data_IF_900533313279
#
_entry.id   IF_900533313279
#
_cell.length_a   1.000
_cell.length_b   1.000
_cell.length_c   1.000
_cell.angle_alpha   90.00
_cell.angle_beta   90.00
_cell.angle_gamma   90.00
#
_symmetry.space_group_name_H-M   'P 1'
#
loop_
_entity.id
_entity.type
_entity.pdbx_description
1 polymer ?
#
# COMPACT_ATOMS: atom_id res chain seq x y z
N UNK A 1 -3.37 -3.29 19.57
CA UNK A 1 -3.91 -1.34 19.33
C UNK A 1 -2.06 -1.38 18.47
N UNK A 2 -1.96 -1.23 16.97
CA UNK A 2 -0.86 -0.93 16.44
C UNK A 2 -0.76 0.81 17.09
N UNK A 3 0.71 1.10 18.21
CA UNK A 3 0.73 1.61 19.07
C UNK A 3 -0.39 3.02 19.76
N UNK A 4 -0.75 2.47 21.14
CA UNK A 4 -1.32 3.06 21.81
C UNK A 4 -0.80 4.48 22.74
N UNK A 5 0.85 4.54 22.07
CA UNK A 5 1.45 5.27 22.74
C UNK A 5 2.17 6.76 21.83
N UNK A 6 1.44 6.74 20.81
CA UNK A 6 1.74 7.84 20.13
C UNK A 6 0.26 8.86 20.02
N UNK A 7 -0.04 9.89 21.23
CA UNK A 7 -0.15 11.35 21.00
C UNK A 7 0.99 11.88 20.18
N UNK A 8 1.40 11.51 19.14
CA UNK A 8 1.86 12.39 18.06
C UNK A 8 0.98 13.56 18.29
N UNK A 9 1.44 15.02 18.50
CA UNK A 9 1.14 16.20 18.51
C UNK A 9 1.13 16.39 17.44
N UNK A 10 0.17 15.63 16.51
CA UNK A 10 -0.08 16.73 15.08
C UNK A 10 -0.71 17.69 14.71
N UNK A 11 -0.99 18.73 13.51
CA UNK A 11 -1.76 19.68 13.57
C UNK A 11 -3.29 19.37 13.12
N UNK A 12 -3.13 18.18 12.71
CA UNK A 12 -4.93 17.24 12.46
C UNK A 12 -5.62 16.90 14.13
N UNK A 13 -4.43 16.65 14.80
CA UNK A 13 -4.47 16.33 16.19
C UNK A 13 -5.16 17.50 17.35
N UNK A 14 -3.91 18.52 17.17
CA UNK A 14 -4.58 20.28 17.46
C UNK A 14 -5.68 20.25 17.22
N UNK A 15 -6.34 20.73 15.66
CA UNK A 15 -7.67 20.94 15.26
C UNK A 15 -8.31 19.88 15.95
N UNK A 16 -8.71 18.94 15.87
CA UNK A 16 -9.59 17.67 16.44
C UNK A 16 -9.76 18.52 17.86
N UNK A 17 -8.83 18.44 18.60
CA UNK A 17 -8.88 18.53 19.95
C UNK A 17 -9.63 19.96 20.60
N UNK A 18 -9.20 20.97 19.29
CA UNK A 18 -9.96 21.91 19.80
C UNK A 18 -11.48 22.18 18.95
N UNK A 19 -11.69 20.88 18.48
CA UNK A 19 -12.93 21.03 18.13
C UNK A 19 -13.95 20.34 19.21
N UNK A 20 -13.18 19.57 19.83
CA UNK A 20 -13.95 18.83 21.52
C UNK A 20 -14.06 20.17 22.07
N UNK A 21 -13.48 20.59 22.23
CA UNK A 21 -12.93 21.78 23.23
C UNK A 21 -13.28 23.06 22.93
N UNK A 22 -13.97 23.28 21.53
CA UNK A 22 -15.37 24.15 21.12
C UNK A 22 -16.76 23.84 21.72
N UNK A 23 -16.76 22.52 21.15
CA UNK A 23 -18.56 21.80 21.52
C UNK A 23 -18.28 22.01 23.04
N UNK A 24 -17.02 21.61 23.58
CA UNK A 24 -17.39 21.02 25.39
C UNK A 24 -17.36 22.83 26.16
N UNK A 25 -16.83 23.80 25.30
CA UNK A 25 -16.41 24.51 26.71
C UNK A 25 -16.93 26.23 26.03
N UNK A 26 -17.88 26.41 24.71
CA UNK A 26 -18.41 27.31 23.71
C UNK A 26 -17.34 28.31 24.06
N UNK A 27 -15.90 27.88 23.57
CA UNK A 27 -14.44 28.70 23.53
C UNK A 27 -14.67 29.31 22.05
N UNK A 28 -14.20 30.40 21.30
CA UNK A 28 -13.99 30.79 20.54
C UNK A 28 -13.15 29.77 19.59
N UNK A 29 -13.08 29.28 18.13
CA UNK A 29 -12.15 27.84 17.68
C UNK A 29 -10.96 28.90 17.90
N UNK A 30 -10.46 29.86 17.81
CA UNK A 30 -9.11 30.13 17.55
C UNK A 30 -8.39 30.21 18.87
N UNK A 31 -9.23 30.45 20.43
CA UNK A 31 -8.71 30.33 21.53
C UNK A 31 -8.53 28.46 21.58
N UNK A 32 -9.69 27.69 21.39
CA UNK A 32 -9.54 26.42 21.40
C UNK A 32 -7.90 26.00 21.06
N UNK A 33 -7.93 26.59 19.53
CA UNK A 33 -6.72 25.24 18.78
C UNK A 33 -5.34 26.42 19.57
N UNK A 34 -5.20 27.17 20.13
CA UNK A 34 -4.00 27.76 21.29
C UNK A 34 -4.29 26.98 22.88
N UNK A 35 -5.27 26.28 22.93
CA UNK A 35 -5.21 25.57 24.68
C UNK A 35 -4.75 24.31 23.63
N UNK A 36 -5.31 23.82 22.72
CA UNK A 36 -4.86 22.08 22.59
C UNK A 36 -3.80 22.05 22.06
N UNK A 37 -2.66 23.27 21.87
CA UNK A 37 -1.77 23.41 21.25
C UNK A 37 -1.14 23.45 22.49
N UNK A 38 -1.23 23.99 23.35
CA UNK A 38 -0.69 24.19 25.03
C UNK A 38 -0.83 22.60 25.64
N UNK A 39 -1.41 22.15 25.52
CA UNK A 39 -1.81 20.77 25.92
C UNK A 39 -1.21 19.60 25.60
N UNK A 40 -0.05 19.82 23.99
CA UNK A 40 0.51 19.36 23.42
C UNK A 40 2.14 19.57 23.54
N UNK A 41 2.03 20.66 24.81
CA UNK A 41 4.05 21.91 24.89
C UNK A 41 4.09 22.35 23.74
N UNK A 42 3.34 23.14 23.03
CA UNK A 42 3.63 24.33 22.32
C UNK A 42 3.03 25.60 23.04
N UNK A 43 3.89 26.65 22.21
CA UNK A 43 3.06 28.35 23.34
C UNK A 43 1.85 28.39 23.04
N UNK A 44 1.60 28.43 21.44
CA UNK A 44 0.16 28.64 20.98
C UNK A 44 0.52 27.71 19.42
N UNK A 45 -1.00 27.87 18.67
CA UNK A 45 -1.31 27.00 17.36
C UNK A 45 0.04 27.60 16.46
N UNK A 46 -0.04 29.12 16.01
CA UNK A 46 1.06 29.27 15.47
C UNK A 46 2.69 28.57 15.67
N UNK A 47 2.79 28.76 16.79
CA UNK A 47 3.95 27.81 17.31
C UNK A 47 4.36 26.39 16.78
N UNK A 48 2.99 25.66 17.20
CA UNK A 48 2.77 24.08 17.01
C UNK A 48 2.66 24.29 15.60
N UNK A 49 2.34 24.82 14.05
CA UNK A 49 2.34 24.79 13.24
C UNK A 49 3.87 25.06 12.72
N UNK A 50 4.43 26.04 13.18
CA UNK A 50 5.25 26.66 12.51
C UNK A 50 7.39 25.40 13.09
N UNK A 51 6.57 25.01 14.30
CA UNK A 51 7.94 23.73 14.77
C UNK A 51 7.37 22.22 14.16
N UNK A 52 6.43 21.91 13.92
CA UNK A 52 5.44 20.86 13.35
C UNK A 52 6.34 21.06 11.96
N UNK A 53 5.87 22.22 10.96
CA UNK A 53 6.15 22.23 9.33
C UNK A 53 7.90 22.33 9.69
N UNK A 54 8.45 22.62 9.95
CA UNK A 54 9.94 22.68 10.23
C UNK A 54 10.64 21.44 10.54
N UNK A 55 9.80 20.42 11.54
CA UNK A 55 10.72 19.14 11.99
C UNK A 55 9.93 18.42 11.11
N UNK A 56 8.66 18.75 10.40
CA UNK A 56 8.30 17.72 9.00
C UNK A 56 9.20 18.03 8.10
N UNK A 57 10.07 18.82 7.79
CA UNK A 57 10.64 19.09 6.85
C UNK A 57 11.96 18.90 6.72
N UNK A 58 12.60 18.51 7.99
CA UNK A 58 14.09 18.48 8.96
C UNK A 58 13.85 16.56 9.27
N UNK A 59 12.88 15.90 9.62
CA UNK A 59 13.34 14.91 9.87
C UNK A 59 12.72 13.39 9.39
N UNK A 60 11.39 13.54 8.41
CA UNK A 60 11.30 12.71 7.49
C UNK A 60 12.19 12.71 6.41
N UNK A 61 12.92 11.52 6.16
CA UNK A 61 13.77 10.47 5.26
C UNK A 61 12.35 9.66 4.49
N UNK A 62 11.75 10.05 3.82
CA UNK A 62 10.63 9.71 2.91
C UNK A 62 9.85 8.70 3.68
N UNK A 63 8.90 9.60 4.81
CA UNK A 63 8.46 8.90 5.51
C UNK A 63 6.97 8.85 5.25
N UNK A 64 5.86 7.80 5.54
CA UNK A 64 4.58 7.98 4.73
C UNK A 64 3.64 7.58 5.85
N UNK A 65 2.23 7.83 6.07
CA UNK A 65 1.54 7.40 6.73
C UNK A 65 0.40 6.55 6.06
N UNK A 66 -0.42 5.84 6.39
CA UNK A 66 -1.40 5.07 6.17
C UNK A 66 -2.77 4.95 7.12
N UNK A 67 -3.67 5.34 6.91
CA UNK A 67 -4.67 5.46 7.65
C UNK A 67 -5.93 4.55 7.27
N UNK A 68 -6.75 4.07 8.27
CA UNK A 68 -8.24 3.66 8.10
C UNK A 68 -8.89 3.72 8.58
N UNK A 69 -10.16 3.84 9.03
CA UNK A 69 -11.19 3.74 10.06
C UNK A 69 -11.76 2.58 10.09
N UNK A 70 -12.43 2.52 11.42
CA UNK A 70 -13.21 1.35 11.13
C UNK A 70 -14.50 1.39 12.64
N UNK A 71 -15.22 0.78 12.10
CA UNK A 71 -16.61 0.44 12.83
C UNK A 71 -17.04 -1.01 13.11
N UNK A 72 -16.92 -2.03 14.12
CA UNK A 72 -17.98 -2.81 14.23
C UNK A 72 -19.19 -2.61 14.74
N UNK A 73 -20.09 -3.21 14.25
CA UNK A 73 -21.43 -2.85 14.34
C UNK A 73 -21.75 -4.04 15.43
N UNK A 74 -21.34 -5.60 15.70
CA UNK A 74 -21.59 -6.23 16.61
C UNK A 74 -21.29 -5.66 17.74
N UNK A 75 -20.01 -5.19 17.87
CA UNK A 75 -19.04 -5.19 19.36
C UNK A 75 -19.26 -3.74 19.28
N UNK A 76 -19.86 -2.75 18.97
CA UNK A 76 -20.46 -1.74 18.98
C UNK A 76 -19.17 -0.79 19.06
N UNK A 77 -18.32 -1.35 18.87
CA UNK A 77 -16.74 -0.36 18.68
C UNK A 77 -16.48 0.49 17.26
N UNK A 78 -15.97 1.62 17.57
CA UNK A 78 -15.36 2.37 16.29
C UNK A 78 -13.87 2.33 16.78
N UNK A 79 -12.52 2.64 16.11
CA UNK A 79 -11.42 3.09 15.89
C UNK A 79 -10.62 3.77 14.75
N UNK A 80 -9.78 3.68 14.82
CA UNK A 80 -8.84 3.97 13.42
C UNK A 80 -7.14 3.42 13.63
N UNK A 81 -7.10 2.74 13.15
CA UNK A 81 -5.56 2.33 12.80
C UNK A 81 -4.39 3.04 11.70
N UNK A 82 -3.69 3.38 12.32
CA UNK A 82 -2.56 4.15 11.49
C UNK A 82 -1.15 3.58 11.89
N UNK A 83 -0.85 3.20 10.68
CA UNK A 83 0.59 2.44 10.38
C UNK A 83 1.77 4.08 9.51
N UNK A 84 2.73 3.72 9.88
CA UNK A 84 4.38 4.74 9.52
C UNK A 84 4.71 3.54 8.43
N UNK A 85 5.18 4.02 7.99
CA UNK A 85 6.68 3.32 6.47
C UNK A 85 8.08 4.54 6.47
N UNK A 86 8.67 3.90 6.44
CA UNK A 86 9.58 4.54 5.52
C UNK A 86 10.40 4.07 4.31
N UNK A 87 10.35 4.91 3.46
CA UNK A 87 10.37 4.61 1.81
C UNK A 87 11.93 4.94 1.31
N UNK A 88 12.61 4.06 0.55
CA UNK A 88 14.02 4.13 -0.30
C UNK A 88 14.14 5.58 -0.36
N UNK A 89 12.99 5.87 -1.17
CA UNK A 89 13.39 7.16 -2.14
C UNK A 89 11.69 8.21 -1.36
N UNK A 90 11.68 9.61 -2.58
CA UNK A 90 10.80 9.68 -2.49
C UNK A 90 9.20 9.58 -3.11
N UNK A 91 8.16 8.93 -2.36
CA UNK A 91 7.12 8.77 -2.90
C UNK A 91 6.51 9.41 -4.22
N UNK A 92 7.04 10.09 -4.78
CA UNK A 92 6.67 10.55 -6.09
C UNK A 92 7.88 9.79 -7.48
N UNK A 93 8.81 9.16 -6.82
CA UNK A 93 9.69 8.98 -7.10
C UNK A 93 9.57 7.46 -7.23
N UNK A 94 8.41 7.00 -6.70
CA UNK A 94 8.32 5.22 -6.79
C UNK A 94 6.92 5.22 -7.60
N UNK A 95 6.29 6.19 -7.60
CA UNK A 95 4.58 6.21 -7.95
C UNK A 95 3.96 7.44 -8.19
N UNK A 96 3.75 7.26 -9.44
CA UNK A 96 2.92 9.03 -9.36
C UNK A 96 1.46 8.79 -8.74
N UNK A 97 0.34 10.22 -8.96
CA UNK A 97 -0.85 10.06 -8.34
C UNK A 97 -2.22 9.09 -9.19
N UNK A 98 -1.08 8.95 -10.57
CA UNK A 98 -2.55 8.26 -11.45
C UNK A 98 -2.57 6.93 -11.12
N UNK A 99 -1.16 6.33 -10.99
CA UNK A 99 -0.33 5.23 -10.92
C UNK A 99 -0.83 4.16 -9.65
N UNK A 100 -0.89 5.07 -8.52
CA UNK A 100 -1.53 4.09 -6.99
C UNK A 100 -2.73 4.09 -7.56
N UNK A 101 -3.47 5.13 -7.93
CA UNK A 101 -5.18 5.04 -8.03
C UNK A 101 -5.28 3.44 -8.53
N UNK A 102 -4.51 2.94 -10.00
CA UNK A 102 -4.59 1.72 -10.47
C UNK A 102 -4.15 0.34 -9.63
N UNK A 103 -3.02 0.66 -8.99
CA UNK A 103 -2.99 -0.13 -7.77
C UNK A 103 -4.16 -0.82 -7.28
N UNK A 104 -4.60 -1.94 -6.74
CA UNK A 104 -5.92 -2.52 -6.54
C UNK A 104 -6.05 -2.04 -4.86
N UNK A 105 -4.82 -2.55 -4.65
CA UNK A 105 -4.81 -2.04 -2.77
C UNK A 105 -4.47 -0.64 -2.16
N UNK A 106 -3.92 -0.25 -3.54
CA UNK A 106 -3.83 1.54 -2.89
C UNK A 106 -4.76 1.75 -3.45
N UNK A 107 -5.38 1.90 -4.09
CA UNK A 107 -7.41 2.24 -4.68
C UNK A 107 -8.04 2.38 -3.80
N UNK A 108 -8.23 2.39 -2.16
CA UNK A 108 -8.91 1.77 -1.10
C UNK A 108 -8.68 3.18 -0.71
N UNK A 109 -7.31 4.36 -0.97
CA UNK A 109 -6.51 5.06 -0.47
C UNK A 109 -6.38 6.50 -1.50
N UNK A 110 -6.54 7.95 -0.72
CA UNK A 110 -6.42 9.17 -0.98
C UNK A 110 -5.12 9.74 -0.19
N UNK A 111 -4.66 10.10 -0.91
CA UNK A 111 -3.42 10.90 -0.64
C UNK A 111 -3.99 12.19 -0.30
N UNK A 112 -4.13 12.20 1.17
CA UNK A 112 -4.64 13.72 1.81
C UNK A 112 -3.64 14.52 2.62
N UNK A 113 -2.55 14.44 2.72
CA UNK A 113 -1.10 15.16 2.24
C UNK A 113 0.32 14.92 1.42
N UNK A 114 0.91 15.06 1.01
CA UNK A 114 2.16 14.62 0.80
C UNK A 114 2.93 13.51 1.26
N UNK A 115 2.59 13.23 2.49
CA UNK A 115 3.23 11.77 3.08
C UNK A 115 2.23 11.30 3.87
N UNK A 116 0.37 11.14 3.44
CA UNK A 116 -0.02 10.57 4.25
C UNK A 116 -1.57 10.28 3.39
N UNK A 117 -1.58 8.79 3.39
CA UNK A 117 -2.86 8.29 2.47
C UNK A 117 -3.88 7.91 3.77
N UNK A 118 -5.13 8.31 3.16
CA UNK A 118 -6.28 8.41 4.26
C UNK A 118 -7.30 7.01 2.97
N UNK A 119 -7.88 5.79 3.53
CA UNK A 119 -8.80 5.29 3.41
C UNK A 119 -10.36 5.52 3.65
N UNK A 120 -10.92 6.51 2.30
CA UNK A 120 -12.28 7.07 2.19
C UNK A 120 -13.21 5.82 3.03
N UNK A 121 -12.84 4.80 2.71
CA UNK A 121 -14.32 3.71 3.43
C UNK A 121 -14.12 3.61 4.89
N UNK A 122 -14.75 2.82 5.60
CA UNK A 122 -14.87 2.51 6.92
C UNK A 122 -15.08 1.03 6.89
N UNK A 123 -13.89 0.50 7.23
CA UNK A 123 -13.93 -0.79 7.62
C UNK A 123 -14.87 -1.42 8.35
N UNK A 124 -15.14 -2.74 8.49
CA UNK A 124 -16.19 -3.22 9.63
C UNK A 124 -15.73 -4.02 10.47
N UNK A 125 -14.83 -4.16 10.78
CA UNK A 125 -13.74 -4.73 11.75
C UNK A 125 -12.45 -3.82 11.93
N UNK A 126 -11.74 -4.07 13.30
CA UNK A 126 -10.49 -3.03 13.40
C UNK A 126 -9.70 -3.90 12.21
N UNK A 127 -9.59 -5.52 12.56
CA UNK A 127 -8.63 -6.54 11.84
C UNK A 127 -8.45 -5.96 10.31
N UNK A 128 -10.10 -5.70 9.91
CA UNK A 128 -10.24 -5.01 8.41
C UNK A 128 -8.90 -4.28 7.74
N UNK A 129 -9.84 -3.38 8.82
CA UNK A 129 -8.78 -1.99 8.82
C UNK A 129 -7.75 -2.11 8.69
N UNK A 130 -6.70 -3.12 9.43
CA UNK A 130 -5.33 -3.49 9.48
C UNK A 130 -4.73 -4.06 7.92
N UNK A 131 -5.78 -5.39 7.65
CA UNK A 131 -5.32 -5.96 6.88
C UNK A 131 -5.46 -5.02 5.30
N UNK A 132 -6.62 -4.16 5.17
CA UNK A 132 -6.59 -2.95 3.59
C UNK A 132 -5.00 -2.44 3.76
N UNK A 133 -4.81 -1.32 5.34
CA UNK A 133 -3.66 -1.14 5.22
C UNK A 133 -2.43 -1.80 4.61
N UNK A 134 -2.06 -3.03 5.36
CA UNK A 134 -1.26 -4.15 4.88
C UNK A 134 -0.90 -4.45 3.85
N UNK A 135 -2.13 -4.53 2.92
CA UNK A 135 -2.16 -4.55 1.24
C UNK A 135 -1.38 -3.87 0.81
N UNK A 136 -1.79 -2.27 0.68
CA UNK A 136 -1.43 -1.09 0.03
C UNK A 136 -0.12 -1.16 0.52
N UNK A 137 0.26 -1.14 1.73
CA UNK A 137 1.75 -1.62 2.17
C UNK A 137 2.57 -2.57 1.24
N UNK A 138 1.98 -3.59 0.64
CA UNK A 138 2.32 -4.71 0.14
C UNK A 138 2.93 -4.37 -0.92
N UNK A 139 1.76 -3.78 -1.66
CA UNK A 139 1.79 -3.27 -2.95
C UNK A 139 2.97 -1.97 -3.47
N UNK A 140 3.05 -1.05 -2.27
CA UNK A 140 3.89 -0.35 -2.13
C UNK A 140 5.40 -1.01 -2.29
N UNK A 141 5.75 -1.80 -1.65
CA UNK A 141 6.90 -2.44 -1.64
C UNK A 141 7.82 -3.44 -3.12
N UNK A 142 6.50 -4.03 -2.87
CA UNK A 142 6.27 -4.43 -4.77
C UNK A 142 7.16 -3.51 -5.54
N UNK A 143 6.52 -2.75 -5.78
CA UNK A 143 6.81 -1.11 -6.83
C UNK A 143 8.02 -0.65 -6.50
N UNK A 144 8.36 -0.21 -5.06
CA UNK A 144 9.58 0.53 -4.53
C UNK A 144 11.02 -0.54 -5.14
N UNK A 145 10.51 -1.90 -4.74
CA UNK A 145 12.18 -2.67 -5.11
C UNK A 145 11.69 -3.31 -6.30
N UNK A 146 10.89 -3.44 -7.37
CA UNK A 146 11.05 -3.50 -8.79
C UNK A 146 11.21 -2.65 -9.98
N UNK A 147 10.48 -1.51 -9.62
CA UNK A 147 9.64 -0.59 -10.24
C UNK A 147 8.84 -0.60 -11.31
N UNK A 148 8.26 -1.99 -11.05
CA UNK A 148 6.99 -2.27 -12.17
C UNK A 148 6.18 -1.06 -11.65
N UNK A 149 4.93 -0.78 -12.52
CA UNK A 149 4.05 0.02 -12.53
C UNK A 149 2.83 -0.73 -12.97
N UNK A 150 1.22 -0.76 -11.99
CA UNK A 150 0.15 -1.19 -12.71
C UNK A 150 -0.15 -0.43 -14.18
N UNK A 151 -0.08 -1.77 -14.67
CA UNK A 151 -0.89 -1.69 -16.50
C UNK A 151 -2.38 -1.50 -16.28
N UNK A 152 -2.69 -0.47 -17.31
CA UNK A 152 -4.39 -0.71 -17.55
C UNK A 152 -4.71 -1.66 -18.45
N UNK A 153 -3.67 -2.11 -19.36
CA UNK A 153 -3.84 -2.70 -20.43
C UNK A 153 -3.67 -3.79 -20.38
N UNK A 154 -4.18 -4.82 -19.47
CA UNK A 154 -4.41 -6.22 -18.86
C UNK A 154 -4.19 -7.10 -20.10
N UNK A 155 -4.97 -6.39 -21.20
CA UNK A 155 -4.36 -7.35 -22.61
C UNK A 155 -3.19 -7.56 -22.86
N UNK A 156 -2.27 -7.40 -22.77
CA UNK A 156 -0.78 -6.92 -22.78
C UNK A 156 0.02 -8.04 -21.85
N UNK A 157 -0.96 -8.43 -20.76
CA UNK A 157 0.03 -9.18 -19.77
C UNK A 157 -0.26 -10.84 -20.18
N UNK A 158 -1.10 -11.32 -21.89
CA UNK A 158 -1.78 -12.53 -21.94
C UNK A 158 -0.71 -12.27 -22.90
N UNK A 159 -0.27 -13.88 -24.01
CA UNK A 159 0.15 -13.99 -25.38
C UNK A 159 -1.02 -13.63 -26.20
N UNK A 160 -0.12 -13.00 -26.92
CA UNK A 160 -0.68 -12.85 -28.26
C UNK A 160 -1.90 -11.51 -27.90
N UNK A 161 -1.89 -10.72 -26.56
CA UNK A 161 -3.01 -10.37 -25.99
C UNK A 161 -4.04 -10.31 -26.03
N UNK A 162 -4.57 -11.58 -25.60
CA UNK A 162 -5.83 -12.40 -25.64
C UNK A 162 -6.27 -12.68 -24.33
N UNK A 163 -7.51 -12.45 -24.03
CA UNK A 163 -7.73 -12.60 -22.66
C UNK A 163 -8.19 -14.39 -22.79
N UNK A 164 -8.57 -14.87 -23.98
CA UNK A 164 -8.79 -16.32 -24.01
C UNK A 164 -7.16 -17.01 -23.64
N UNK A 165 -6.31 -16.76 -23.88
CA UNK A 165 -4.97 -17.14 -23.32
C UNK A 165 -4.33 -16.84 -22.29
N UNK A 166 -5.18 -16.68 -21.03
CA UNK A 166 -4.86 -16.54 -19.49
C UNK A 166 -4.39 -17.38 -18.92
N UNK A 167 -3.78 -17.60 -18.04
CA UNK A 167 -3.04 -18.49 -17.42
C UNK A 167 -4.05 -19.26 -16.76
N UNK A 168 -3.69 -20.64 -16.98
CA UNK A 168 -4.90 -21.44 -16.24
C UNK A 168 -4.72 -21.74 -14.71
N UNK A 169 -6.17 -21.46 -14.59
CA UNK A 169 -6.38 -21.60 -12.99
C UNK A 169 -6.15 -20.16 -12.55
N UNK A 170 -5.93 -18.99 -13.02
CA UNK A 170 -5.63 -17.94 -13.01
C UNK A 170 -6.35 -17.12 -11.68
N UNK A 171 -6.10 -16.52 -10.52
CA UNK A 171 -6.95 -16.05 -9.55
C UNK A 171 -6.23 -14.93 -8.84
N UNK A 172 -6.52 -13.93 -8.24
CA UNK A 172 -5.74 -12.57 -7.65
C UNK A 172 -5.21 -11.78 -8.91
N UNK A 173 -5.23 -12.46 -10.17
CA UNK A 173 -3.98 -11.81 -10.95
C UNK A 173 -4.15 -10.38 -11.28
N UNK A 174 -3.15 -9.57 -11.26
CA UNK A 174 -2.73 -8.30 -11.61
C UNK A 174 -1.77 -7.76 -12.37
N UNK A 175 -1.83 -6.95 -12.76
CA UNK A 175 -1.34 -6.55 -14.68
C UNK A 175 -0.31 -5.42 -14.29
N UNK A 176 1.10 -5.45 -14.43
CA UNK A 176 2.21 -4.56 -14.67
C UNK A 176 2.66 -4.47 -15.46
N UNK A 177 3.58 -3.40 -15.66
CA UNK A 177 4.64 -3.13 -16.89
C UNK A 177 6.02 -2.59 -16.17
N UNK A 178 7.36 -2.57 -16.98
CA UNK A 178 8.63 -2.06 -16.57
C UNK A 178 8.41 -1.00 -17.21
N UNK A 179 8.43 0.29 -16.86
CA UNK A 179 8.19 1.12 -17.46
C UNK A 179 9.77 1.38 -18.03
N UNK A 180 11.14 0.71 -18.06
CA UNK A 180 12.83 1.06 -18.77
C UNK A 180 12.16 -0.07 -19.94
N UNK A 181 11.91 -0.98 -20.08
CA UNK A 181 12.29 -2.07 -20.99
C UNK A 181 10.59 -2.33 -21.67
N UNK A 182 9.38 -1.81 -21.26
CA UNK A 182 8.21 -1.75 -22.02
C UNK A 182 7.13 -3.04 -21.42
N UNK A 183 8.12 -4.15 -20.97
CA UNK A 183 8.03 -5.48 -20.92
C UNK A 183 6.96 -5.67 -20.25
N UNK A 184 5.50 -6.38 -20.86
CA UNK A 184 4.38 -6.50 -19.70
C UNK A 184 4.62 -7.69 -19.27
N UNK A 185 4.17 -7.91 -17.31
CA UNK A 185 4.25 -8.56 -17.00
C UNK A 185 3.11 -9.34 -15.87
N UNK A 186 2.79 -10.33 -15.87
CA UNK A 186 1.32 -11.22 -14.93
C UNK A 186 1.56 -11.12 -13.40
N UNK A 187 1.49 -11.18 -12.72
CA UNK A 187 1.49 -11.31 -11.87
C UNK A 187 0.22 -11.95 -10.88
N UNK A 188 0.10 -13.77 -10.60
CA UNK A 188 -0.69 -13.93 -10.29
C UNK A 188 -0.97 -14.52 -9.03
N UNK A 189 -1.68 -14.98 -8.29
CA UNK A 189 -1.92 -15.06 -6.16
C UNK A 189 -3.01 -16.25 -6.38
N UNK A 190 -2.83 -17.03 -6.84
CA UNK A 190 -3.96 -18.15 -6.83
C UNK A 190 -3.60 -18.89 -5.10
N UNK A 191 -4.58 -19.42 -4.52
CA UNK A 191 -4.82 -20.69 -3.78
C UNK A 191 -4.30 -21.79 -3.92
N UNK A 192 -3.24 -22.08 -4.65
CA UNK A 192 -2.84 -22.94 -5.27
C UNK A 192 -1.66 -22.85 -4.96
N UNK A 193 -1.19 -24.27 -4.27
CA UNK A 193 0.32 -24.73 -4.13
C UNK A 193 1.32 -23.92 -4.77
N UNK A 194 2.57 -23.53 -4.71
CA UNK A 194 3.72 -22.90 -5.02
C UNK A 194 4.73 -23.47 -5.80
N UNK A 195 3.61 -24.03 -6.73
CA UNK A 195 4.67 -25.47 -7.90
C UNK A 195 3.94 -25.46 -9.36
N UNK A 196 5.00 -24.85 -10.19
CA UNK A 196 4.19 -25.17 -11.75
C UNK A 196 4.53 -26.36 -12.09
N UNK A 197 3.10 -27.01 -12.32
CA UNK A 197 3.08 -28.31 -12.58
C UNK A 197 1.63 -28.47 -13.62
N UNK A 198 1.35 -29.30 -14.16
CA UNK A 198 0.45 -29.63 -15.06
C UNK A 198 0.28 -28.55 -15.94
N UNK A 199 -0.94 -27.87 -15.93
CA UNK A 199 -1.91 -27.25 -17.31
C UNK A 199 -0.95 -25.87 -17.11
N UNK A 200 -0.27 -24.97 -16.18
CA UNK A 200 0.49 -23.69 -16.05
C UNK A 200 1.66 -24.11 -16.60
N UNK A 201 2.32 -25.29 -16.41
CA UNK A 201 3.61 -25.20 -17.08
C UNK A 201 3.52 -25.69 -18.90
N UNK A 202 2.45 -26.74 -19.02
CA UNK A 202 2.20 -26.47 -20.21
C UNK A 202 1.93 -25.03 -21.09
N UNK A 203 1.25 -24.58 -20.35
CA UNK A 203 0.92 -23.30 -21.15
C UNK A 203 1.67 -22.43 -21.26
N UNK A 204 2.76 -22.15 -20.25
CA UNK A 204 3.75 -21.19 -20.42
C UNK A 204 5.31 -21.99 -21.39
N UNK A 205 4.73 -23.21 -21.64
CA UNK A 205 5.74 -23.90 -22.83
C UNK A 205 5.10 -23.01 -24.49
N UNK A 206 3.65 -23.67 -24.28
CA UNK A 206 3.25 -23.55 -25.56
C UNK A 206 2.82 -22.05 -26.20
N UNK A 207 2.47 -21.18 -25.04
CA UNK A 207 2.88 -19.71 -25.45
C UNK A 207 4.41 -19.32 -25.45
N UNK A 208 5.84 -19.93 -24.95
CA UNK A 208 6.68 -19.24 -25.28
C UNK A 208 6.88 -18.13 -24.11
N UNK A 209 6.31 -18.47 -22.67
CA UNK A 209 6.04 -17.76 -21.69
C UNK A 209 7.04 -18.14 -20.29
N UNK A 210 7.76 -17.24 -19.82
CA UNK A 210 8.14 -17.93 -18.30
C UNK A 210 7.39 -17.82 -17.54
N UNK A 211 7.69 -18.46 -16.12
CA UNK A 211 6.58 -18.68 -15.13
C UNK A 211 7.38 -19.14 -14.52
N UNK A 212 7.31 -18.30 -12.95
CA UNK A 212 8.10 -18.62 -12.10
C UNK A 212 7.18 -17.89 -10.90
N UNK A 213 7.40 -19.08 -9.56
CA UNK A 213 6.95 -18.73 -8.41
C UNK A 213 7.99 -18.26 -7.38
N UNK A 214 7.62 -17.58 -6.66
CA UNK A 214 8.57 -16.43 -5.84
C UNK A 214 8.67 -16.86 -4.68
N UNK A 215 9.89 -16.90 -4.03
CA UNK A 215 9.85 -17.28 -2.33
C UNK A 215 9.44 -16.24 -1.17
N UNK A 216 8.89 -14.90 -2.13
CA UNK A 216 8.59 -14.19 -1.24
C UNK A 216 6.96 -14.20 -1.29
N UNK A 217 6.44 -13.62 0.00
CA UNK A 217 5.29 -14.67 0.08
C UNK A 217 3.13 -13.63 -0.41
N UNK A 218 3.86 -12.56 -0.93
CA UNK A 218 3.02 -12.19 -2.29
C UNK A 218 2.37 -10.93 -1.65
N UNK A 219 1.34 -9.87 -2.11
CA UNK A 219 0.68 -8.78 -2.21
C UNK A 219 -0.91 -9.23 -1.71
N UNK A 220 -1.54 -10.37 -1.82
CA UNK A 220 -2.69 -10.51 -1.69
C UNK A 220 -3.31 -11.12 -0.25
N UNK A 221 -2.88 -12.36 -0.29
CA UNK A 221 -2.69 -13.03 0.88
C UNK A 221 -1.74 -13.84 1.51
N UNK A 222 -0.80 -12.95 2.48
CA UNK A 222 0.51 -13.80 2.50
C UNK A 222 0.39 -15.35 2.91
N UNK A 223 1.08 -16.18 2.64
CA UNK A 223 1.11 -17.81 3.39
C UNK A 223 0.20 -18.36 3.16
N UNK A 224 -1.15 -17.75 2.18
CA UNK A 224 -2.57 -18.47 2.15
C UNK A 224 -2.54 -18.85 -0.11
N UNK A 225 -2.12 -17.43 -0.12
CA UNK A 225 -1.84 -17.56 -1.50
C UNK A 225 -0.52 -17.94 -2.07
N UNK A 226 -0.61 -18.19 -3.05
CA UNK A 226 0.99 -17.74 -3.54
C UNK A 226 1.72 -16.97 -4.84
N UNK A 227 2.62 -16.58 -4.67
CA UNK A 227 3.19 -15.61 -6.04
C UNK A 227 4.03 -15.59 -6.64
N UNK A 228 3.49 -16.12 -7.94
CA UNK A 228 3.56 -16.43 -9.70
C UNK A 228 4.27 -14.91 -9.74
N UNK A 229 5.21 -15.30 -11.04
CA UNK A 229 5.24 -13.63 -12.63
C UNK A 229 5.33 -14.30 -13.42
N UNK A 230 5.03 -13.99 -14.37
CA UNK A 230 5.18 -14.43 -15.60
C UNK A 230 4.82 -13.47 -16.54
N UNK A 231 5.82 -13.94 -17.90
CA UNK A 231 6.33 -12.70 -19.03
C UNK A 231 6.51 -13.39 -20.19
N UNK A 232 6.67 -12.70 -21.15
CA UNK A 232 7.29 -12.96 -22.39
C UNK A 232 8.57 -13.20 -22.67
N UNK A 233 8.84 -14.77 -23.51
CA UNK A 233 10.06 -15.14 -23.10
C UNK A 233 10.53 -14.65 -24.54
N UNK A 234 10.29 -14.09 -25.34
CA UNK A 234 10.66 -13.75 -26.71
C UNK A 234 11.34 -12.49 -26.64
N UNK A 235 11.36 -11.73 -25.83
CA UNK A 235 11.82 -10.37 -26.02
C UNK A 235 12.86 -9.78 -25.26
N UNK A 236 13.75 -11.04 -24.48
CA UNK A 236 14.93 -11.26 -23.83
C UNK A 236 14.71 -10.49 -22.40
N UNK A 237 13.65 -10.51 -21.79
CA UNK A 237 13.29 -9.93 -20.77
C UNK A 237 14.44 -10.68 -19.25
N UNK A 238 14.89 -9.55 -18.45
CA UNK A 238 15.55 -10.23 -17.52
C UNK A 238 14.80 -10.29 -16.44
N UNK A 239 13.93 -11.61 -16.75
CA UNK A 239 13.23 -12.36 -15.47
C UNK A 239 13.70 -12.74 -14.17
N UNK A 240 15.09 -13.04 -14.06
CA UNK A 240 16.11 -13.31 -13.22
C UNK A 240 16.19 -12.31 -12.23
N UNK A 241 16.82 -11.04 -12.71
CA UNK A 241 17.08 -9.86 -12.19
C UNK A 241 15.89 -9.19 -11.38
N UNK A 242 14.79 -9.61 -12.15
CA UNK A 242 13.22 -9.06 -11.41
C UNK A 242 12.55 -9.95 -10.24
N UNK A 243 12.85 -11.36 -10.12
CA UNK A 243 12.83 -11.94 -9.30
C UNK A 243 13.94 -12.04 -8.20
N UNK A 244 15.10 -11.84 -8.35
CA UNK A 244 15.89 -11.64 -7.52
C UNK A 244 15.05 -10.39 -6.64
N UNK A 245 15.30 -9.17 -7.01
CA UNK A 245 14.31 -8.02 -6.71
C UNK A 245 13.01 -8.40 -5.86
N UNK A 246 12.43 -8.87 -5.90
CA UNK A 246 11.08 -9.64 -5.36
C UNK A 246 11.61 -10.71 -4.34
N UNK A 247 12.20 -11.57 -4.15
CA UNK A 247 12.60 -11.82 -3.21
C UNK A 247 13.45 -11.74 -2.01
N UNK A 248 14.08 -10.54 -2.22
CA UNK A 248 14.76 -9.86 -1.34
C UNK A 248 13.85 -8.77 -0.49
N UNK A 249 12.76 -8.82 -1.10
CA UNK A 249 11.64 -7.88 -0.39
C UNK A 249 11.26 -7.98 1.26
N UNK A 250 11.76 -7.56 1.96
CA UNK A 250 10.93 -8.02 3.44
C UNK A 250 9.52 -8.69 3.69
N UNK A 251 10.02 -9.33 4.58
CA UNK A 251 8.67 -10.40 4.91
C UNK A 251 7.40 -9.43 4.98
N UNK A 252 6.54 -9.56 4.27
CA UNK A 252 4.92 -8.67 3.87
C UNK A 252 4.60 -8.73 5.23
N UNK A 253 3.94 -7.49 5.58
CA UNK A 253 2.73 -7.23 6.60
C UNK A 253 1.54 -7.98 6.99
N UNK A 254 1.30 -8.67 8.14
CA UNK A 254 0.16 -9.27 8.26
C UNK A 254 -1.06 -8.38 9.47
N UNK A 255 -2.03 -9.16 9.16
CA UNK A 255 -2.60 -8.48 10.77
C UNK A 255 -1.91 -8.85 11.69
N UNK A 256 -1.19 -10.30 11.97
CA UNK A 256 -0.80 -10.70 12.94
C UNK A 256 0.49 -10.43 12.95
N UNK A 257 1.06 -9.46 12.50
CA UNK A 257 2.56 -8.84 12.39
C UNK A 257 2.80 -7.87 13.40
#
# INVERSE_FOLDING_TARGET
MLNENIQQATIGGIKRLANQLKKSNGLPYHEALNIAARSASFENYAHASNQLENSHIKNHTHRLFFTSYWYDIKKRKMGREVLDIELSKPLLKIINKNEYKRAIGMAAFRLASPNHFVNDDVAQSQEGSIDVICKAVRMLRLIEATGLKPNINHHQSYPNESYQNKLPQADHSSHWYDPVTGQSVLIDEPYLTAVIHGERAEWAKMHNWHLQASTWPGMYYPDMSYFFVATDATTGFDLKGLMDKINSIPNPLSSES
#
